data_IF_510764032902
#
_entry.id   IF_510764032902
#
_cell.length_a   1.000
_cell.length_b   1.000
_cell.length_c   1.000
_cell.angle_alpha   90.00
_cell.angle_beta   90.00
_cell.angle_gamma   90.00
#
_symmetry.space_group_name_H-M   'P 1'
#
loop_
_entity.id
_entity.type
_entity.pdbx_description
1 polymer ?
#
# COMPACT_ATOMS: atom_id res chain seq x y z
N UNK A 1 13.12 3.54 15.49
CA UNK A 1 11.81 3.97 15.63
C UNK A 1 11.26 3.82 16.87
N UNK A 2 10.21 4.75 17.38
CA UNK A 2 9.32 4.81 18.70
C UNK A 2 8.62 3.51 18.88
N UNK A 3 8.46 2.63 19.93
CA UNK A 3 7.47 1.61 19.62
C UNK A 3 5.70 2.00 19.48
N UNK A 4 5.63 2.92 20.01
CA UNK A 4 4.41 3.25 19.47
C UNK A 4 3.74 3.32 17.79
N UNK A 5 4.91 4.36 17.26
CA UNK A 5 5.27 4.38 15.63
C UNK A 5 5.38 2.79 14.98
N UNK A 6 5.96 2.16 15.50
CA UNK A 6 5.87 0.53 15.36
C UNK A 6 4.12 0.22 15.07
N UNK A 7 3.60 0.23 16.55
CA UNK A 7 2.25 -0.68 16.52
C UNK A 7 1.25 -0.12 15.01
N UNK A 8 1.46 1.55 15.30
CA UNK A 8 0.17 2.02 14.33
C UNK A 8 0.88 1.59 13.24
N UNK A 9 1.89 1.89 12.65
CA UNK A 9 2.48 1.72 10.95
C UNK A 9 2.04 0.10 10.85
N UNK A 10 2.46 -1.04 11.29
CA UNK A 10 1.90 -2.44 11.73
C UNK A 10 0.71 -2.73 11.59
N UNK A 11 -0.36 -2.04 12.26
CA UNK A 11 -1.76 -1.71 12.20
C UNK A 11 -2.42 -1.09 10.99
N UNK A 12 -1.76 -0.21 10.56
CA UNK A 12 -1.91 0.14 8.91
C UNK A 12 -1.89 -0.40 8.16
N UNK A 13 -0.52 -1.53 8.29
CA UNK A 13 -0.12 -2.66 6.75
C UNK A 13 -1.23 -3.17 7.19
N UNK A 14 -1.54 -4.22 8.00
CA UNK A 14 -2.74 -5.15 8.61
C UNK A 14 -3.54 -4.95 8.09
N UNK A 15 -4.51 -4.01 8.39
CA UNK A 15 -5.57 -3.79 7.79
C UNK A 15 -6.03 -2.78 6.14
N UNK A 16 -4.80 -2.93 5.76
CA UNK A 16 -4.63 -2.45 3.99
C UNK A 16 -4.71 -4.60 3.74
N UNK A 17 -4.01 -4.91 4.52
CA UNK A 17 -3.90 -6.53 4.07
C UNK A 17 -4.94 -7.24 4.07
N UNK A 18 -5.95 -6.82 5.17
CA UNK A 18 -7.23 -7.51 5.44
C UNK A 18 -7.85 -6.78 4.67
N UNK A 19 -8.02 -5.45 4.21
CA UNK A 19 -8.57 -4.82 3.09
C UNK A 19 -8.70 -5.79 1.68
N UNK A 20 -7.23 -5.64 1.55
CA UNK A 20 -7.30 -6.20 0.04
C UNK A 20 -7.20 -7.71 -0.29
N UNK A 21 -7.32 -8.39 0.95
CA UNK A 21 -8.13 -10.36 1.34
C UNK A 21 -9.69 -9.63 0.79
N UNK A 22 -10.60 -8.94 1.63
CA UNK A 22 -11.71 -9.13 1.57
C UNK A 22 -12.37 -8.26 0.38
N UNK A 23 -11.86 -7.30 -0.09
CA UNK A 23 -13.08 -6.46 -1.13
C UNK A 23 -12.78 -6.98 -2.06
N UNK A 24 -14.38 -7.19 -3.10
CA UNK A 24 -14.32 -7.44 -4.35
C UNK A 24 -14.38 -6.54 -5.52
N UNK A 25 -14.48 -5.47 -4.87
CA UNK A 25 -13.97 -3.95 -6.04
C UNK A 25 -12.84 -3.93 -6.44
N UNK A 26 -12.28 -4.21 -7.78
CA UNK A 26 -11.01 -4.06 -8.63
C UNK A 26 -10.48 -2.01 -7.27
N UNK A 27 -11.52 -1.15 -7.60
CA UNK A 27 -10.50 -0.13 -6.93
C UNK A 27 -10.67 -0.23 -5.39
N UNK A 28 -11.77 -0.21 -4.79
CA UNK A 28 -10.93 -0.53 -3.03
C UNK A 28 -10.03 -1.68 -2.72
N UNK A 29 -9.89 -2.12 -3.75
CA UNK A 29 -8.50 -3.22 -3.38
C UNK A 29 -7.30 -2.84 -3.77
N UNK A 30 -7.29 -2.18 -4.84
CA UNK A 30 -6.38 -1.13 -5.13
C UNK A 30 -5.52 -0.40 -4.01
N UNK A 31 -6.91 0.74 -3.47
CA UNK A 31 -6.72 1.32 -2.15
C UNK A 31 -6.12 0.97 -0.87
N UNK A 32 -6.88 -0.24 -0.75
CA UNK A 32 -5.96 -1.36 0.36
C UNK A 32 -4.72 -1.50 0.02
N UNK A 33 -4.18 -1.48 -1.06
CA UNK A 33 -2.86 -2.33 -1.59
C UNK A 33 -1.83 -0.82 -1.12
N UNK A 34 -2.46 0.10 -1.47
CA UNK A 34 -2.01 1.54 -0.99
C UNK A 34 -1.80 1.82 0.56
N UNK A 35 -2.74 1.10 1.28
CA UNK A 35 -2.80 1.43 2.61
C UNK A 35 -1.72 0.45 2.90
N UNK A 36 -1.21 -1.10 2.65
CA UNK A 36 -0.24 -1.64 2.58
C UNK A 36 1.18 -1.01 2.50
N UNK A 37 1.12 -0.40 1.52
CA UNK A 37 2.39 -0.16 0.87
C UNK A 37 2.97 1.53 1.96
N UNK A 38 1.81 2.25 2.46
CA UNK A 38 2.11 3.46 3.66
C UNK A 38 2.15 2.82 5.09
N UNK A 39 1.76 1.79 5.23
CA UNK A 39 2.14 0.61 6.88
C UNK A 39 3.64 0.28 6.90
N UNK A 40 3.63 0.19 5.46
CA UNK A 40 5.35 -0.76 5.19
C UNK A 40 6.26 0.24 4.88
N UNK A 41 6.37 1.26 4.17
CA UNK A 41 7.64 2.10 3.60
C UNK A 41 8.55 2.67 5.14
N UNK A 42 7.40 2.99 6.09
CA UNK A 42 8.66 3.64 6.99
C UNK A 42 9.15 2.43 8.11
N UNK A 43 8.66 1.02 7.80
CA UNK A 43 9.74 0.19 8.49
C UNK A 43 11.07 -0.32 7.25
N UNK A 44 11.15 0.20 5.90
CA UNK A 44 11.75 -0.19 4.85
C UNK A 44 12.83 1.01 4.91
N UNK A 45 12.33 2.26 5.59
CA UNK A 45 13.56 3.79 5.97
C UNK A 45 14.24 3.18 7.53
N UNK A 46 13.03 3.08 8.29
CA UNK A 46 14.40 2.97 9.52
C UNK A 46 15.32 1.75 9.20
N UNK A 47 15.10 0.88 8.88
CA UNK A 47 15.89 -0.17 8.64
C UNK A 47 17.26 0.53 7.46
N UNK A 48 17.10 1.60 7.11
CA UNK A 48 18.50 2.24 6.24
C UNK A 48 18.18 1.51 4.95
N UNK A 49 17.12 1.00 4.51
CA UNK A 49 17.03 0.82 2.89
C UNK A 49 16.48 1.69 2.03
N UNK A 50 16.75 3.14 1.81
CA UNK A 50 16.17 4.42 1.46
C UNK A 50 16.17 3.87 -0.24
N UNK A 51 16.57 3.10 -0.46
CA UNK A 51 16.86 2.54 -2.01
C UNK A 51 15.58 1.94 -2.20
N UNK A 52 15.15 0.94 -1.87
CA UNK A 52 14.31 -0.15 -1.41
C UNK A 52 12.90 0.86 -1.48
N UNK A 53 12.83 2.09 -0.15
CA UNK A 53 11.76 2.53 0.34
C UNK A 53 11.03 3.61 -0.74
N UNK A 54 12.61 4.22 -1.67
CA UNK A 54 12.03 5.05 -3.18
C UNK A 54 11.33 3.95 -3.92
N UNK A 55 11.85 3.33 -4.35
CA UNK A 55 11.55 1.96 -5.55
C UNK A 55 10.07 1.88 -5.07
N UNK A 56 9.42 1.23 -3.84
CA UNK A 56 8.19 1.21 -3.18
C UNK A 56 7.03 2.21 -3.69
N UNK A 57 7.75 3.47 -3.01
CA UNK A 57 7.14 4.72 -3.30
C UNK A 57 6.97 5.05 -4.57
N UNK A 58 7.68 4.97 -5.57
CA UNK A 58 7.57 4.61 -7.59
C UNK A 58 6.54 4.06 -7.54
N UNK A 59 6.88 2.41 -7.21
CA UNK A 59 6.04 1.18 -8.19
C UNK A 59 4.80 1.17 -7.75
N UNK A 60 4.57 1.65 -6.52
CA UNK A 60 3.12 1.51 -6.22
C UNK A 60 1.87 2.51 -6.50
N UNK A 61 2.47 3.63 -6.96
CA UNK A 61 1.77 4.37 -7.76
C UNK A 61 1.51 3.94 -9.47
N UNK A 62 2.69 3.92 -9.70
CA UNK A 62 3.30 3.31 -11.27
C UNK A 62 2.29 2.37 -11.66
N UNK A 63 2.21 0.92 -10.47
CA UNK A 63 1.26 -0.33 -10.76
C UNK A 63 -0.29 0.39 -10.35
N UNK A 64 -0.33 0.72 -9.68
CA UNK A 64 -1.81 1.86 -9.66
C UNK A 64 -2.07 2.50 -10.68
N UNK A 65 -1.76 3.34 -11.81
CA UNK A 65 -2.01 3.47 -12.76
C UNK A 65 -2.48 2.74 -13.70
N UNK A 66 -1.68 1.83 -13.58
CA UNK A 66 -1.37 0.78 -15.43
C UNK A 66 -2.95 -0.11 -14.80
N UNK A 67 -3.22 -0.76 -13.68
CA UNK A 67 -4.00 -1.62 -12.38
C UNK A 67 -5.44 -1.05 -13.09
N UNK A 68 -5.33 0.56 -12.76
CA UNK A 68 -7.36 1.06 -12.88
C UNK A 68 -6.74 1.55 -14.41
N UNK A 69 -6.18 1.50 -15.15
CA UNK A 69 -6.27 2.05 -16.85
C UNK A 69 -7.09 0.25 -17.34
N UNK A 70 -6.48 -1.04 -16.76
CA UNK A 70 -6.80 -1.95 -16.87
C UNK A 70 -8.56 -2.53 -16.68
N UNK A 71 -8.58 -2.23 -15.23
CA UNK A 71 -9.62 -2.80 -15.19
C UNK A 71 -10.74 -1.34 -14.76
N UNK A 72 -10.77 -0.31 -16.36
CA UNK A 72 -11.76 0.45 -16.62
C UNK A 72 -12.94 0.15 -15.53
N UNK A 73 -13.59 1.17 -15.11
CA UNK A 73 -14.56 0.94 -14.37
C UNK A 73 -15.61 1.19 -15.10
N UNK A 74 -16.63 0.30 -15.46
CA UNK A 74 -17.76 0.70 -16.05
C UNK A 74 -18.67 1.71 -15.85
N UNK A 75 -18.67 2.38 -16.08
CA UNK A 75 -19.18 3.87 -16.30
C UNK A 75 -21.16 3.59 -16.66
N UNK A 76 -21.56 3.53 -15.18
CA UNK A 76 -23.38 3.22 -15.79
C UNK A 76 -23.79 3.63 -16.63
#
# INVERSE_FOLDING_TARGET
>A
MIDIFAAIFGAIALIGAAGAAIERDPFAKMIAVGVIAGGVVPFIADRGYLDVATAVALIVPVTTIFILLVCRREEP
#
